data_IF_317341633589
#
_entry.id   IF_317341633589
#
_cell.length_a   1.000
_cell.length_b   1.000
_cell.length_c   1.000
_cell.angle_alpha   90.00
_cell.angle_beta   90.00
_cell.angle_gamma   90.00
#
_symmetry.space_group_name_H-M   'P 1'
#
loop_
_entity.id
_entity.type
_entity.pdbx_description
1 polymer ?
#
# COMPACT_ATOMS: atom_id res chain seq x y z
N UNK A 1 15.91 -4.42 4.54
CA UNK A 1 14.55 -3.90 4.00
C UNK A 1 13.91 -4.92 2.75
N UNK A 2 12.71 -5.09 3.24
CA UNK A 2 12.16 -6.23 2.41
C UNK A 2 10.98 -5.51 1.56
N UNK A 3 10.91 -5.73 -0.23
CA UNK A 3 9.62 -5.06 -0.53
C UNK A 3 8.95 -6.44 -1.22
N UNK A 4 7.58 -6.17 -0.59
CA UNK A 4 6.94 -7.37 -1.35
C UNK A 4 6.69 -7.31 -2.86
N UNK A 5 6.82 -6.37 -3.40
CA UNK A 5 6.68 -5.99 -5.04
C UNK A 5 5.49 -5.75 -5.97
N UNK A 6 4.19 -4.95 -5.06
CA UNK A 6 3.20 -4.50 -5.79
C UNK A 6 3.60 -4.17 -6.99
N UNK A 7 2.47 -4.98 -8.09
CA UNK A 7 2.70 -4.45 -9.60
C UNK A 7 4.36 -4.86 -10.26
N UNK A 8 4.76 -5.89 -9.94
CA UNK A 8 6.12 -6.69 -10.43
C UNK A 8 5.82 -8.00 -10.88
N UNK A 9 5.54 -8.74 -11.98
CA UNK A 9 5.29 -9.78 -12.58
C UNK A 9 3.85 -9.97 -11.94
N UNK A 10 3.16 -9.45 -11.47
CA UNK A 10 2.30 -10.13 -10.41
C UNK A 10 0.67 -9.48 -11.64
N UNK A 11 -1.15 -10.08 -11.89
CA UNK A 11 -1.72 -9.74 -12.12
C UNK A 11 -2.52 -9.18 -10.95
N UNK A 12 -3.83 -8.46 -11.39
CA UNK A 12 -4.53 -7.52 -10.51
C UNK A 12 -4.53 -8.17 -9.32
N UNK A 13 -5.37 -9.65 -9.63
CA UNK A 13 -6.01 -10.56 -8.57
C UNK A 13 -4.52 -10.91 -7.76
N UNK A 14 -3.48 -11.06 -8.24
CA UNK A 14 -2.14 -11.30 -7.46
C UNK A 14 -2.08 -10.47 -6.58
N UNK A 15 -2.33 -8.83 -6.92
CA UNK A 15 -1.52 -8.19 -5.54
C UNK A 15 -2.92 -8.06 -4.68
N UNK A 16 -3.85 -8.23 -5.00
CA UNK A 16 -4.90 -8.28 -3.97
C UNK A 16 -4.37 -9.75 -3.23
N UNK A 17 -4.15 -10.56 -3.45
CA UNK A 17 -4.00 -11.79 -2.80
C UNK A 17 -2.23 -11.35 -1.83
N UNK A 18 -1.51 -10.44 -2.57
CA UNK A 18 -0.48 -10.08 -1.62
C UNK A 18 -0.50 -9.54 -0.35
N UNK A 19 -1.70 -8.38 -0.67
CA UNK A 19 -2.24 -7.39 0.21
C UNK A 19 -2.98 -7.85 1.12
N UNK A 20 -3.87 -8.94 0.87
CA UNK A 20 -4.98 -10.17 1.93
C UNK A 20 -3.66 -10.45 3.00
N UNK A 21 -2.38 -10.73 2.54
CA UNK A 21 -1.38 -11.39 3.08
C UNK A 21 -0.68 -10.70 3.99
N UNK A 22 -0.14 -9.66 3.65
CA UNK A 22 0.50 -8.79 4.04
C UNK A 22 1.61 -8.92 5.40
N UNK A 23 0.64 -9.04 6.30
CA UNK A 23 1.05 -9.47 7.58
C UNK A 23 2.19 -10.58 7.44
N UNK A 24 1.89 -11.21 7.11
CA UNK A 24 2.89 -12.70 6.96
C UNK A 24 4.41 -11.75 6.56
N UNK A 25 4.55 -10.65 6.47
CA UNK A 25 5.93 -10.49 5.92
C UNK A 25 6.35 -9.84 7.55
N UNK A 26 5.54 -9.74 8.01
CA UNK A 26 6.28 -8.98 9.92
C UNK A 26 6.23 -10.47 10.20
N UNK A 27 6.43 -11.47 9.85
CA UNK A 27 6.65 -12.48 10.38
C UNK A 27 8.46 -12.83 10.04
N UNK A 28 9.04 -12.24 9.26
CA UNK A 28 10.38 -12.06 9.07
C UNK A 28 11.22 -10.99 9.70
N UNK A 29 10.87 -10.74 11.11
CA UNK A 29 11.28 -9.94 11.76
C UNK A 29 12.33 -8.71 11.30
N UNK A 30 11.80 -8.37 10.29
CA UNK A 30 12.29 -6.96 9.01
C UNK A 30 10.92 -6.00 8.65
N UNK A 31 11.81 -4.89 8.51
CA UNK A 31 10.69 -4.29 8.24
C UNK A 31 10.88 -4.23 7.01
N UNK A 32 9.13 -3.93 5.87
CA UNK A 32 8.97 -3.81 4.98
C UNK A 32 8.60 -2.87 4.42
N UNK A 33 9.18 -2.82 3.26
CA UNK A 33 7.66 -1.30 2.59
C UNK A 33 6.83 -1.98 1.21
N UNK A 34 6.31 -0.66 1.42
CA UNK A 34 5.11 -1.21 0.30
C UNK A 34 4.84 0.07 -0.33
N UNK A 35 4.42 -0.39 -2.19
CA UNK A 35 4.63 0.34 -3.28
C UNK A 35 3.74 0.12 -4.16
N UNK A 36 2.41 0.47 -4.31
CA UNK A 36 1.29 0.78 -4.63
C UNK A 36 0.63 2.01 -5.36
N UNK A 37 1.23 3.10 -5.05
CA UNK A 37 0.90 4.35 -5.32
C UNK A 37 0.61 4.37 -7.35
N UNK A 38 -0.71 4.92 -7.42
CA UNK A 38 -0.77 4.78 -9.24
C UNK A 38 -1.02 3.55 -9.50
N UNK A 39 -0.52 2.87 -9.21
CA UNK A 39 -0.36 1.33 -9.85
C UNK A 39 -1.70 0.87 -10.72
N UNK A 40 -1.86 -0.20 -11.44
CA UNK A 40 -2.39 -0.83 -12.24
C UNK A 40 -3.69 -1.20 -11.22
N UNK A 41 -3.57 -2.08 -10.16
CA UNK A 41 -4.33 -2.67 -9.29
C UNK A 41 -5.04 -1.33 -8.61
N UNK A 42 -4.79 -0.64 -8.29
CA UNK A 42 -5.93 0.94 -8.44
C UNK A 42 -6.52 1.13 -9.44
N UNK A 43 -6.31 1.58 -10.25
CA UNK A 43 -6.61 2.44 -11.61
C UNK A 43 -8.17 1.55 -12.26
N UNK A 44 -7.39 0.31 -12.29
CA UNK A 44 -7.78 -0.71 -13.18
C UNK A 44 -9.43 -0.90 -12.34
N UNK A 45 -9.06 -1.20 -11.11
CA UNK A 45 -9.91 -2.07 -10.16
C UNK A 45 -11.31 -1.03 -10.42
N UNK A 46 -11.33 0.46 -10.36
CA UNK A 46 -11.97 1.54 -10.10
C UNK A 46 -12.02 1.97 -11.39
N UNK A 47 -12.03 1.62 -12.67
CA UNK A 47 -12.23 1.87 -13.85
C UNK A 47 -11.77 2.96 -13.93
N UNK A 48 -10.85 3.81 -13.66
CA UNK A 48 -10.00 5.25 -13.73
C UNK A 48 -8.99 5.32 -14.55
N UNK A 49 -8.02 6.28 -13.72
CA UNK A 49 -6.79 6.08 -14.38
C UNK A 49 -5.41 6.60 -13.56
N UNK A 50 -4.54 6.47 -13.43
CA UNK A 50 -3.33 6.42 -12.61
C UNK A 50 -3.02 7.89 -11.99
N UNK A 51 -3.64 9.33 -12.54
CA UNK A 51 -3.64 10.41 -12.34
C UNK A 51 -4.95 10.60 -11.33
N UNK A 52 -6.08 9.61 -11.60
CA UNK A 52 -7.09 9.89 -10.26
C UNK A 52 -7.08 8.96 -9.00
N UNK A 53 -6.00 7.77 -9.36
CA UNK A 53 -5.66 6.99 -8.20
C UNK A 53 -5.25 7.04 -6.73
N UNK A 54 -5.34 8.74 -6.36
CA UNK A 54 -5.11 9.17 -5.11
C UNK A 54 -5.96 8.73 -3.87
N UNK A 55 -7.51 8.69 -4.32
CA UNK A 55 -8.02 8.22 -3.32
C UNK A 55 -7.94 7.03 -2.95
N UNK A 56 -7.88 6.22 -4.07
CA UNK A 56 -7.56 4.46 -3.87
C UNK A 56 -6.04 4.05 -2.70
N UNK A 57 -4.96 5.14 -3.67
CA UNK A 57 -3.54 4.68 -2.81
C UNK A 57 -3.60 5.16 -1.76
N UNK A 58 -4.35 5.57 -0.96
CA UNK A 58 -4.85 7.10 0.46
C UNK A 58 -5.22 5.31 0.89
N UNK A 59 -6.20 4.69 0.33
CA UNK A 59 -6.93 2.97 1.23
C UNK A 59 -6.45 2.26 1.42
N UNK A 60 -4.98 2.40 -0.23
CA UNK A 60 -4.46 1.07 0.38
C UNK A 60 -3.33 1.40 1.19
N UNK A 61 -2.82 2.27 1.58
CA UNK A 61 -1.76 2.78 2.22
C UNK A 61 -1.98 2.77 4.36
N UNK A 62 -3.37 2.89 3.78
CA UNK A 62 -3.77 2.74 5.29
C UNK A 62 -4.02 1.41 6.06
N UNK A 63 -4.39 0.55 4.54
CA UNK A 63 -4.60 -0.78 5.03
C UNK A 63 -3.09 -1.59 5.12
N UNK A 64 -2.09 -1.55 4.33
CA UNK A 64 -0.48 -1.30 4.65
C UNK A 64 -0.16 -1.14 5.49
N UNK A 65 -0.30 -0.07 6.26
CA UNK A 65 -0.03 0.38 7.73
C UNK A 65 -0.28 -0.37 8.73
N UNK A 66 -1.75 -0.69 8.63
CA UNK A 66 -2.54 -1.48 9.70
C UNK A 66 -2.07 -3.20 9.47
N UNK A 67 -1.62 -3.36 8.63
CA UNK A 67 -0.70 -5.01 8.13
C UNK A 67 0.74 -4.69 8.74
N UNK A 68 1.46 -3.82 9.18
CA UNK A 68 2.72 -3.77 9.64
C UNK A 68 3.64 -3.24 8.22
N UNK A 69 3.59 -2.74 7.76
CA UNK A 69 4.10 -1.79 6.33
C UNK A 69 4.76 -0.42 7.62
N UNK A 70 6.25 -0.76 7.26
CA UNK A 70 7.33 0.20 8.44
C UNK A 70 7.69 1.71 7.63
N UNK A 71 7.41 1.40 6.07
CA UNK A 71 7.29 2.48 4.74
C UNK A 71 6.54 2.44 3.67
N UNK A 72 6.02 3.60 3.16
CA UNK A 72 5.07 3.52 2.14
C UNK A 72 5.86 4.44 0.82
N UNK A 73 6.43 3.61 0.30
CA UNK A 73 6.68 4.29 -0.97
C UNK A 73 5.35 5.07 -2.01
N UNK A 74 5.08 6.38 -2.31
CA UNK A 74 4.31 6.85 -2.88
C UNK A 74 4.84 8.25 -3.84
N UNK A 75 3.52 8.19 -4.61
CA UNK A 75 4.00 9.61 -5.13
C UNK A 75 3.53 11.13 -5.00
N UNK A 76 2.59 10.49 -4.04
CA UNK A 76 1.67 12.18 -3.48
C UNK A 76 2.18 11.74 -1.67
N UNK A 77 3.20 12.58 -1.57
CA UNK A 77 4.37 12.72 -0.47
C UNK A 77 3.07 13.42 0.65
N UNK A 78 2.12 14.41 0.66
CA UNK A 78 1.31 15.07 1.57
C UNK A 78 0.51 14.65 1.93
N UNK A 79 -0.08 13.45 1.21
CA UNK A 79 -1.32 12.95 1.42
C UNK A 79 -0.81 11.54 2.30
N UNK A 80 0.10 10.82 1.77
CA UNK A 80 0.30 9.68 2.53
C UNK A 80 1.14 10.41 3.80
N UNK A 81 1.78 11.35 3.95
CA UNK A 81 1.78 11.63 5.61
C UNK A 81 0.71 12.03 6.37
N UNK A 82 -0.68 12.44 5.85
CA UNK A 82 -1.75 12.80 6.67
C UNK A 82 -2.24 11.48 6.79
N UNK A 83 -2.11 10.30 6.03
CA UNK A 83 -2.57 9.08 6.61
C UNK A 83 -1.79 8.25 7.37
N UNK A 84 -0.12 8.57 7.81
CA UNK A 84 0.84 7.90 8.68
C UNK A 84 0.02 8.60 9.86
N UNK A 85 -0.36 10.08 9.77
CA UNK A 85 -0.32 10.98 11.20
C UNK A 85 -1.60 10.40 11.86
N UNK A 86 -3.19 9.79 10.79
CA UNK A 86 -4.23 9.73 11.35
C UNK A 86 -3.75 8.37 11.90
N UNK A 87 -3.50 7.46 11.20
CA UNK A 87 -3.06 5.97 11.63
C UNK A 87 -2.45 5.90 12.90
N UNK A 88 -1.26 6.43 12.94
CA UNK A 88 -0.49 6.36 14.36
C UNK A 88 -1.26 7.22 15.75
N UNK A 89 -2.14 7.82 15.21
CA UNK A 89 -3.48 8.27 16.36
C UNK A 89 -4.20 7.47 16.54
N UNK A 90 -4.85 6.20 15.86
CA UNK A 90 -5.94 5.39 16.35
C UNK A 90 -5.10 4.59 16.43
N UNK A 91 -3.56 3.65 16.63
CA UNK A 91 -2.97 3.05 17.32
C UNK A 91 -2.24 3.31 19.04
N UNK A 92 -3.41 4.29 19.56
CA UNK A 92 -2.83 4.50 20.91
C UNK A 92 -3.07 3.25 21.56
#
# INVERSE_FOLDING_TARGET
MLDPGFGFSKTVDQNYELMNNLEHFSKLNQPFLVGFSRKSMIYKVLNSSAKEALNGTTVLNTIGLLKGASVLRVHDVKEAREVITLVEKIKT
#
